data_IF_937755780485
#
_entry.id   IF_937755780485
#
_cell.length_a   1.000
_cell.length_b   1.000
_cell.length_c   1.000
_cell.angle_alpha   90.00
_cell.angle_beta   90.00
_cell.angle_gamma   90.00
#
_symmetry.space_group_name_H-M   'P 1'
#
loop_
_entity.id
_entity.type
_entity.pdbx_description
1 polymer ?
#
# COMPACT_ATOMS: atom_id res chain seq x y z
N UNK A 1 16.29 15.75 2.85
CA UNK A 1 15.41 15.55 2.52
C UNK A 1 14.74 14.61 2.68
N UNK A 2 14.10 14.10 3.75
CA UNK A 2 13.66 12.32 3.57
C UNK A 2 12.84 11.79 2.37
N UNK A 3 13.00 11.18 1.17
CA UNK A 3 12.39 10.76 0.18
C UNK A 3 10.82 10.35 0.40
N UNK A 4 10.26 10.46 -0.73
CA UNK A 4 8.54 9.83 -0.36
C UNK A 4 8.81 8.02 -0.25
N UNK A 5 10.29 7.14 -0.69
CA UNK A 5 10.08 5.84 -0.61
C UNK A 5 10.36 5.90 0.69
N UNK A 6 11.00 6.89 1.38
CA UNK A 6 11.34 6.14 2.77
C UNK A 6 10.70 6.75 3.84
N UNK A 7 9.63 7.41 4.00
CA UNK A 7 8.55 7.50 4.40
C UNK A 7 7.55 6.44 4.43
N UNK A 8 7.54 5.77 2.88
CA UNK A 8 6.03 4.63 3.22
C UNK A 8 6.87 3.22 3.90
N UNK A 9 7.93 3.29 3.47
CA UNK A 9 8.78 2.18 4.17
C UNK A 9 8.77 1.79 5.68
N UNK A 10 8.96 3.25 5.85
CA UNK A 10 9.03 3.94 7.48
C UNK A 10 7.79 3.53 8.41
N UNK A 11 6.63 3.95 7.35
CA UNK A 11 5.27 3.75 7.94
C UNK A 11 4.71 2.20 8.20
N UNK A 12 5.05 1.57 6.96
CA UNK A 12 4.88 0.26 6.95
C UNK A 12 5.75 -0.37 7.53
N UNK A 13 6.50 -0.55 8.30
CA UNK A 13 7.85 -0.57 9.49
C UNK A 13 7.29 -0.17 10.50
N UNK A 14 6.33 0.77 10.88
CA UNK A 14 5.69 1.14 12.36
C UNK A 14 4.65 0.42 12.20
N UNK A 15 4.08 -0.13 11.61
CA UNK A 15 2.66 -0.74 11.61
C UNK A 15 2.99 -1.73 11.99
N UNK A 16 3.73 -2.81 11.37
CA UNK A 16 4.31 -4.21 11.92
C UNK A 16 4.87 -4.15 13.37
N UNK A 17 5.92 -2.86 13.55
CA UNK A 17 6.02 -2.89 15.10
C UNK A 17 5.16 -2.23 16.26
N UNK A 18 4.54 -1.02 16.00
CA UNK A 18 2.90 -1.78 16.76
C UNK A 18 2.11 -2.66 16.85
N UNK A 19 1.85 -3.95 16.04
CA UNK A 19 1.30 -5.09 15.73
C UNK A 19 -0.32 -4.37 15.52
N UNK A 20 -0.45 -3.57 14.73
CA UNK A 20 -1.65 -3.04 14.32
C UNK A 20 -2.61 -4.37 13.07
N UNK A 21 -3.34 -4.71 13.79
CA UNK A 21 -4.39 -6.47 12.82
C UNK A 21 -4.02 -5.14 11.27
N UNK A 22 -2.99 -5.76 10.28
CA UNK A 22 -2.98 -5.41 9.15
C UNK A 22 -3.42 -6.22 7.97
N UNK A 23 -3.74 -6.37 6.41
CA UNK A 23 -3.60 -7.08 5.39
C UNK A 23 -3.27 -6.34 4.12
N UNK A 24 -2.24 -7.12 3.74
CA UNK A 24 -1.87 -6.73 2.54
C UNK A 24 -1.76 -7.54 1.11
N UNK A 25 -2.61 -7.21 0.29
CA UNK A 25 -3.02 -8.51 -0.94
C UNK A 25 -2.76 -7.80 -1.84
N UNK A 26 -2.11 -8.25 -2.88
CA UNK A 26 -1.64 -8.44 -4.21
C UNK A 26 -2.45 -9.32 -5.53
N UNK A 27 -3.00 -8.59 -6.18
CA UNK A 27 -3.71 -9.11 -7.57
C UNK A 27 -3.16 -8.75 -8.93
N UNK A 28 -2.54 -9.72 -9.46
CA UNK A 28 -2.12 -9.02 -10.72
C UNK A 28 -2.92 -9.45 -11.82
N UNK A 29 -3.39 -7.97 -12.40
CA UNK A 29 -4.48 -8.08 -13.36
C UNK A 29 -3.96 -8.69 -14.85
N UNK A 30 -3.62 -9.19 -15.99
CA UNK A 30 -3.65 -9.38 -17.11
C UNK A 30 -5.00 -9.45 -17.82
N UNK A 31 -5.02 -7.98 -18.21
CA UNK A 31 -6.00 -8.22 -19.82
C UNK A 31 -5.34 -9.25 -21.00
N UNK A 32 -6.60 -9.82 -20.86
CA UNK A 32 -6.12 -10.77 -22.30
C UNK A 32 -6.30 -10.23 -23.54
N UNK A 33 -7.35 -9.14 -23.96
CA UNK A 33 -7.60 -8.17 -25.04
C UNK A 33 -5.89 -7.03 -25.19
N UNK A 34 -5.18 -6.99 -24.15
CA UNK A 34 -4.30 -5.86 -23.96
C UNK A 34 -3.11 -6.49 -23.92
N UNK A 35 -2.04 -7.30 -24.37
CA UNK A 35 -1.21 -8.05 -24.17
C UNK A 35 0.21 -7.56 -23.12
N UNK A 36 0.06 -6.05 -23.41
CA UNK A 36 1.14 -5.25 -22.85
C UNK A 36 0.74 -4.16 -21.45
N UNK A 37 -0.64 -5.10 -21.22
CA UNK A 37 -1.41 -4.03 -19.89
C UNK A 37 -1.32 -5.39 -18.62
N UNK A 38 0.02 -4.77 -18.22
CA UNK A 38 0.04 -5.56 -17.04
C UNK A 38 0.14 -4.92 -15.99
N UNK A 39 -0.80 -5.06 -15.13
CA UNK A 39 -1.41 -4.42 -13.72
C UNK A 39 -1.15 -4.86 -12.60
N UNK A 40 -0.44 -4.60 -11.54
CA UNK A 40 -0.88 -4.80 -10.23
C UNK A 40 -1.82 -4.20 -9.51
N UNK A 41 -2.53 -5.11 -8.95
CA UNK A 41 -3.44 -4.11 -7.99
C UNK A 41 -3.05 -4.28 -6.67
N UNK A 42 -3.06 -3.70 -5.69
CA UNK A 42 -3.47 -4.09 -4.29
C UNK A 42 -3.85 -3.51 -3.24
N UNK A 43 -4.75 -4.38 -2.50
CA UNK A 43 -5.58 -3.79 -1.34
C UNK A 43 -4.77 -3.77 0.12
N UNK A 44 -4.90 -2.93 0.97
CA UNK A 44 -4.20 -2.90 2.20
C UNK A 44 -5.46 -2.72 3.26
N UNK A 45 -5.65 -3.86 3.76
CA UNK A 45 -7.07 -3.53 4.91
C UNK A 45 -6.32 -3.30 6.07
N UNK A 46 -6.80 -2.26 7.01
CA UNK A 46 -6.09 -1.73 8.13
C UNK A 46 -7.34 -0.79 8.90
N UNK A 47 -7.33 -1.25 10.46
CA UNK A 47 -8.54 -0.58 10.98
C UNK A 47 -9.69 -0.59 10.98
N UNK A 48 -10.09 -1.59 9.68
CA UNK A 48 -11.64 -1.66 9.03
C UNK A 48 -11.37 -0.92 7.91
N UNK A 49 -10.83 -0.29 7.72
CA UNK A 49 -10.44 1.00 6.34
C UNK A 49 -9.96 -0.15 5.34
N UNK A 50 -10.40 -0.08 3.78
CA UNK A 50 -9.84 -0.61 2.77
C UNK A 50 -8.80 0.67 2.18
N UNK A 51 -7.88 0.20 1.48
CA UNK A 51 -7.11 1.02 0.55
C UNK A 51 -6.72 0.36 -0.67
N UNK A 52 -6.90 0.68 -1.98
CA UNK A 52 -6.38 0.00 -3.16
C UNK A 52 -5.83 1.35 -3.69
N UNK A 53 -4.73 0.82 -4.48
CA UNK A 53 -3.52 0.98 -5.47
C UNK A 53 -3.19 0.10 -6.86
N UNK A 54 -3.20 1.09 -7.97
CA UNK A 54 -2.99 -0.01 -9.27
C UNK A 54 -1.35 1.02 -9.02
N UNK A 55 -0.71 -0.07 -10.12
CA UNK A 55 0.58 0.33 -10.43
C UNK A 55 1.34 -1.16 -11.63
N UNK A 56 2.57 -0.54 -12.12
CA UNK A 56 3.30 -1.52 -12.97
C UNK A 56 3.75 -2.39 -12.44
N UNK A 57 4.22 -2.31 -10.96
CA UNK A 57 4.63 -3.69 -9.91
C UNK A 57 4.36 -3.08 -8.69
N UNK A 58 4.65 -4.49 -7.73
CA UNK A 58 4.17 -4.66 -6.56
C UNK A 58 5.11 -3.33 -5.38
N UNK A 59 6.16 -2.30 -6.18
CA UNK A 59 6.59 -1.81 -4.92
C UNK A 59 5.66 -0.57 -5.70
N UNK A 60 5.42 -0.15 -6.95
CA UNK A 60 4.64 0.96 -7.35
C UNK A 60 3.26 1.45 -6.52
N UNK A 61 2.69 -0.18 -6.43
CA UNK A 61 1.62 -0.54 -5.99
C UNK A 61 1.34 0.18 -4.19
N UNK A 62 2.20 -0.48 -3.48
CA UNK A 62 2.97 -0.71 -2.21
C UNK A 62 2.87 1.08 -1.14
N UNK A 63 4.02 2.14 -2.31
CA UNK A 63 3.94 3.02 -1.85
C UNK A 63 2.43 3.83 -2.66
N UNK A 64 1.87 3.42 -3.56
CA UNK A 64 0.55 4.46 -3.49
C UNK A 64 -0.49 3.71 -2.77
N UNK A 65 -0.48 2.54 -2.28
CA UNK A 65 -1.68 2.11 -1.11
C UNK A 65 -1.09 2.63 0.02
N UNK A 66 0.11 2.72 0.44
CA UNK A 66 0.56 3.66 2.00
C UNK A 66 0.70 5.04 1.89
N UNK A 67 0.08 5.73 0.72
CA UNK A 67 0.43 7.32 0.26
C UNK A 67 -1.38 7.21 0.55
N UNK A 68 -2.09 6.45 0.06
CA UNK A 68 -3.80 6.74 0.88
C UNK A 68 -4.27 6.55 2.10
N UNK A 69 -3.23 5.76 2.49
CA UNK A 69 -3.34 5.46 3.88
C UNK A 69 -2.82 6.25 4.82
N UNK A 70 -2.06 7.04 4.33
CA UNK A 70 -0.87 8.00 5.04
C UNK A 70 -1.54 8.78 6.38
N UNK A 71 -2.56 9.47 6.04
CA UNK A 71 -3.39 9.66 7.08
C UNK A 71 -3.85 8.87 8.16
N UNK A 72 -4.36 8.00 8.02
CA UNK A 72 -5.06 6.89 8.37
C UNK A 72 -3.90 6.55 9.60
N UNK A 73 -2.79 6.16 8.94
CA UNK A 73 -1.84 5.36 9.40
C UNK A 73 -1.09 6.70 10.55
N UNK A 74 -0.98 7.72 10.46
CA UNK A 74 -0.72 8.62 10.98
C UNK A 74 -1.57 9.22 12.14
N UNK A 75 -2.70 8.96 12.19
CA UNK A 75 -3.69 9.03 12.70
C UNK A 75 -3.85 7.63 14.06
N UNK A 76 -3.44 6.30 13.24
CA UNK A 76 -2.84 5.33 14.27
C UNK A 76 -1.78 5.69 15.43
N UNK A 77 -0.44 5.79 14.62
CA UNK A 77 0.42 6.31 15.31
C UNK A 77 0.52 7.03 16.44
N UNK A 78 -0.32 8.37 16.41
CA UNK A 78 0.04 9.46 17.50
C UNK A 78 -1.35 9.18 18.60
N UNK A 79 -1.51 7.85 18.44
CA UNK A 79 -2.20 7.26 20.24
C UNK A 79 -1.32 6.69 21.30
#
# INVERSE_FOLDING_TARGET
>A
MISKRCTSLNLLNHIKQKKFPHTIEYEFFKDKTQPNFLKWVGTLKINGKTFQGIGENKNSVLVKILKNAEMELYSLSNI
#
